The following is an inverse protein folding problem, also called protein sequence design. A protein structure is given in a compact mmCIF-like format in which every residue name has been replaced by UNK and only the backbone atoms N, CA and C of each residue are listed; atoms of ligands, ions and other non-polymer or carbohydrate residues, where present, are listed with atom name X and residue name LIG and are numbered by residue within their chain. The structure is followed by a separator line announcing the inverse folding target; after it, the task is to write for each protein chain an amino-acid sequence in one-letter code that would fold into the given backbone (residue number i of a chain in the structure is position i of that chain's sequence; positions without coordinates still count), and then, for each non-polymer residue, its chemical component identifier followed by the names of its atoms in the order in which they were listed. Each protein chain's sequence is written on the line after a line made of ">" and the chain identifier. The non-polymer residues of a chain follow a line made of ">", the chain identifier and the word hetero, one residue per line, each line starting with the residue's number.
data_IF_670194921354
#
_entry.id   IF_670194921354
#
_cell.length_a   1.000
_cell.length_b   1.000
_cell.length_c   1.000
_cell.angle_alpha   90.00
_cell.angle_beta   90.00
_cell.angle_gamma   90.00
#
_symmetry.space_group_name_H-M   'P 1'
#
loop_
_entity.id
_entity.type
_entity.pdbx_description
1 polymer ?
#
# COMPACT_ATOMS: atom_id res chain seq x y z
N UNK A 1 -20.68 6.71 -1.22
CA UNK A 1 -19.81 7.07 0.45
C UNK A 1 -18.87 6.59 0.14
N UNK A 2 -17.44 6.98 0.66
CA UNK A 2 -16.33 5.59 0.92
C UNK A 2 -16.41 5.01 2.17
N UNK A 3 -16.00 4.31 1.73
CA UNK A 3 -16.04 3.03 2.99
C UNK A 3 -15.26 1.88 2.78
N UNK A 4 -14.40 1.53 3.96
CA UNK A 4 -13.66 0.02 4.25
C UNK A 4 -14.63 -0.96 3.97
N UNK A 5 -14.32 -1.55 2.94
CA UNK A 5 -15.16 -2.73 2.23
C UNK A 5 -14.50 -4.14 3.35
N UNK A 6 -13.40 -4.94 3.36
CA UNK A 6 -12.80 -5.30 3.89
C UNK A 6 -11.64 -5.43 5.23
N UNK A 7 -11.45 -5.36 5.90
CA UNK A 7 -9.95 -5.98 6.99
C UNK A 7 -10.09 -7.02 7.07
N UNK A 8 -8.71 -6.73 5.93
CA UNK A 8 -7.53 -8.41 5.72
C UNK A 8 -6.52 -8.21 6.80
N UNK A 9 -6.28 -9.45 7.23
CA UNK A 9 -5.01 -10.17 8.24
C UNK A 9 -4.51 -11.19 7.76
N UNK A 10 -3.18 -11.16 7.57
CA UNK A 10 -2.16 -12.13 7.43
C UNK A 10 -2.59 -13.38 7.80
N UNK A 11 -2.30 -14.55 7.02
CA UNK A 11 -2.55 -16.17 6.85
C UNK A 11 -1.21 -16.49 6.65
N UNK A 12 -0.14 -16.78 7.35
CA UNK A 12 1.20 -17.26 7.22
C UNK A 12 1.33 -18.07 5.68
N UNK A 13 1.94 -18.54 4.81
CA UNK A 13 1.98 -19.42 4.00
C UNK A 13 3.79 -19.60 3.74
N UNK A 14 3.83 -20.93 2.85
CA UNK A 14 5.40 -21.08 2.61
C UNK A 14 5.35 -20.03 1.14
N UNK A 15 6.67 -18.89 0.96
CA UNK A 15 6.96 -18.47 0.00
C UNK A 15 8.30 -19.42 -0.90
N UNK A 16 8.13 -19.41 -1.89
CA UNK A 16 8.94 -20.69 -2.90
C UNK A 16 9.66 -19.52 -3.07
N UNK A 17 9.37 -18.20 -3.90
CA UNK A 17 10.16 -16.98 -4.21
C UNK A 17 10.97 -16.16 -3.82
N UNK A 18 11.71 -16.75 -2.35
CA UNK A 18 11.97 -15.91 -1.63
C UNK A 18 12.74 -16.78 -0.06
N UNK A 19 13.99 -16.40 -0.22
CA UNK A 19 14.99 -17.50 1.12
C UNK A 19 14.12 -17.08 2.17
N UNK A 20 13.23 -16.12 2.56
CA UNK A 20 12.64 -16.15 4.21
C UNK A 20 11.68 -17.32 3.90
N UNK A 21 11.40 -17.68 3.35
CA UNK A 21 10.57 -18.83 3.16
C UNK A 21 9.14 -19.06 3.70
N UNK A 22 8.37 -18.11 4.33
CA UNK A 22 7.13 -17.56 4.55
C UNK A 22 6.95 -16.53 4.16
N UNK A 23 5.67 -16.12 3.70
CA UNK A 23 4.99 -14.84 3.63
C UNK A 23 3.54 -14.33 4.21
N UNK A 24 3.98 -13.85 4.57
CA UNK A 24 1.89 -13.22 4.97
C UNK A 24 1.22 -12.39 3.65
N UNK A 25 1.64 -12.35 2.32
CA UNK A 25 0.92 -11.81 1.43
C UNK A 25 -0.62 -12.04 1.26
N UNK A 26 -1.01 -13.54 1.84
CA UNK A 26 -2.28 -14.28 1.88
C UNK A 26 -2.57 -13.53 3.13
N UNK A 27 -3.58 -12.12 2.67
CA UNK A 27 -4.62 -11.62 3.54
C UNK A 27 -5.69 -12.10 3.54
N UNK A 28 -6.89 -12.45 4.22
CA UNK A 28 -8.19 -12.63 4.54
C UNK A 28 -8.87 -11.87 5.53
N UNK A 29 -9.94 -11.50 4.94
CA UNK A 29 -11.12 -10.71 5.33
C UNK A 29 -11.06 -11.45 6.90
N UNK A 30 -11.33 -10.22 7.90
CA UNK A 30 -12.10 -10.56 9.06
C UNK A 30 -13.31 -9.69 9.23
N UNK A 31 -14.32 -10.75 10.48
CA UNK A 31 -15.37 -9.84 10.53
C UNK A 31 -15.14 -9.01 12.44
N UNK A 32 -14.18 -8.89 12.51
CA UNK A 32 -13.77 -8.11 13.93
C UNK A 32 -13.31 -6.74 13.76
N UNK A 33 -13.77 -5.84 14.84
CA UNK A 33 -12.51 -4.85 14.45
C UNK A 33 -11.10 -5.01 15.15
N UNK A 34 -10.63 -4.26 14.38
CA UNK A 34 -8.87 -4.44 14.65
C UNK A 34 -8.51 -3.63 15.15
N UNK A 35 -7.16 -3.41 15.72
CA UNK A 35 -6.67 -2.26 16.61
C UNK A 35 -5.40 -1.79 15.75
N UNK A 36 -5.29 -0.53 14.83
CA UNK A 36 -4.79 -0.20 14.74
C UNK A 36 -3.24 1.33 14.73
N UNK A 37 -2.26 0.72 15.15
CA UNK A 37 -1.29 1.54 15.20
C UNK A 37 0.02 1.87 14.88
N UNK A 38 0.56 3.14 15.00
CA UNK A 38 2.17 3.48 14.63
C UNK A 38 3.19 2.10 14.92
N UNK A 39 3.71 0.94 13.85
CA UNK A 39 4.35 -0.34 14.14
C UNK A 39 5.97 0.38 14.96
N UNK A 40 6.65 1.59 14.12
CA UNK A 40 7.98 2.10 14.50
C UNK A 40 8.52 1.39 13.52
N UNK A 41 9.94 1.74 13.47
CA UNK A 41 11.03 1.88 12.18
C UNK A 41 10.53 0.40 11.87
N UNK A 42 10.93 0.23 10.38
CA UNK A 42 11.43 -0.54 9.33
C UNK A 42 11.71 -2.09 9.83
N UNK A 43 12.68 -1.69 10.61
CA UNK A 43 13.52 -3.39 10.82
C UNK A 43 13.24 -3.42 12.43
N UNK A 44 12.90 -2.99 13.20
CA UNK A 44 13.25 -2.64 14.44
C UNK A 44 11.88 -2.76 15.39
N UNK A 45 10.83 -2.14 14.77
CA UNK A 45 9.73 -2.12 15.23
C UNK A 45 8.84 -3.31 14.96
N UNK A 46 7.28 -3.39 15.19
CA UNK A 46 6.37 -3.92 14.84
C UNK A 46 6.15 -4.62 13.46
N UNK A 47 6.45 -3.94 12.54
CA UNK A 47 6.27 -4.05 10.82
C UNK A 47 4.93 -3.93 10.51
N UNK A 48 3.92 -4.36 10.89
CA UNK A 48 2.29 -4.29 10.83
C UNK A 48 1.98 -3.11 11.73
N UNK A 49 0.87 -2.06 11.14
CA UNK A 49 0.11 -0.91 12.08
C UNK A 49 -0.96 -2.20 12.32
N UNK A 50 -1.54 -2.94 11.74
CA UNK A 50 -2.54 -3.53 12.42
C UNK A 50 -2.39 -4.78 13.29
N UNK A 51 -3.08 -4.86 14.28
CA UNK A 51 -2.96 -5.68 15.14
C UNK A 51 -3.47 -7.17 14.86
N UNK A 52 -2.03 -8.25 15.10
CA UNK A 52 -2.42 -9.74 14.67
C UNK A 52 -2.16 -10.15 13.18
N UNK A 53 -1.62 -8.58 12.49
CA UNK A 53 -0.99 -8.60 10.95
C UNK A 53 0.47 -9.09 11.20
N UNK A 54 0.88 -9.80 9.98
CA UNK A 54 2.26 -10.20 10.10
C UNK A 54 2.76 -10.24 8.93
N UNK A 55 3.98 -9.15 8.84
CA UNK A 55 4.97 -9.20 7.33
C UNK A 55 6.46 -9.94 7.52
N UNK A 56 7.01 -10.82 6.95
CA UNK A 56 7.73 -11.35 7.04
C UNK A 56 9.57 -11.07 6.63
N UNK A 57 9.03 -10.30 5.08
CA UNK A 57 10.27 -9.47 4.82
C UNK A 57 10.14 -8.10 5.03
N UNK A 58 10.64 -7.79 5.94
CA UNK A 58 11.08 -6.84 7.16
C UNK A 58 12.06 -5.93 6.66
N UNK A 59 13.06 -6.11 5.52
CA UNK A 59 13.60 -5.54 4.88
C UNK A 59 13.24 -4.54 4.11
N UNK A 60 12.49 -4.97 3.13
CA UNK A 60 11.68 -4.21 2.11
C UNK A 60 9.78 -3.60 2.83
N UNK A 61 9.39 -4.56 3.12
CA UNK A 61 8.02 -4.48 3.87
C UNK A 61 7.75 -3.74 5.47
N UNK A 62 6.89 -3.19 5.67
CA UNK A 62 6.34 -2.46 7.07
C UNK A 62 7.37 -1.61 7.16
N UNK A 63 7.04 -1.16 8.61
CA UNK A 63 7.72 0.12 9.58
C UNK A 63 6.52 1.48 9.11
N UNK A 64 6.60 2.44 9.85
CA UNK A 64 5.50 3.56 9.73
C UNK A 64 5.06 3.91 8.74
N UNK A 65 6.15 3.98 7.50
CA UNK A 65 5.80 4.78 6.35
C UNK A 65 4.95 3.58 5.44
N UNK A 66 4.53 2.30 5.88
CA UNK A 66 3.80 0.73 5.35
C UNK A 66 2.98 0.24 6.23
N UNK A 67 2.94 1.07 7.26
CA UNK A 67 2.27 0.43 7.93
C UNK A 67 0.78 -0.48 8.24
N UNK A 68 -0.22 0.17 7.40
CA UNK A 68 -1.30 -0.32 6.42
C UNK A 68 -0.75 -0.48 5.05
N UNK A 69 -1.64 -1.33 4.07
CA UNK A 69 -1.90 -1.00 2.83
C UNK A 69 -3.23 -1.48 2.38
N UNK A 70 -3.55 -0.23 1.77
CA UNK A 70 -4.91 0.08 0.88
C UNK A 70 -5.20 -0.34 0.16
N UNK A 71 -6.28 -0.78 -0.55
CA UNK A 71 -6.00 -1.06 -2.32
C UNK A 71 -7.62 -1.32 -2.47
N UNK A 72 -7.88 -0.45 -3.47
CA UNK A 72 -9.52 -0.24 -4.34
C UNK A 72 -9.85 -1.06 -5.02
N UNK A 73 -11.53 -1.66 -4.68
CA UNK A 73 -12.52 -2.55 -5.20
C UNK A 73 -12.54 -2.39 -6.25
N UNK A 74 -12.46 -0.79 -6.51
CA UNK A 74 -12.67 -0.46 -8.06
C UNK A 74 -11.70 -0.77 -9.12
N UNK A 75 -10.41 -0.88 -8.68
CA UNK A 75 -9.27 -1.32 -9.44
C UNK A 75 -9.28 -2.76 -9.60
N UNK A 76 -9.40 -3.94 -8.45
CA UNK A 76 -9.91 -5.15 -8.56
C UNK A 76 -10.99 -5.54 -9.60
N UNK A 77 -11.89 -4.68 -9.72
CA UNK A 77 -12.96 -5.33 -10.61
C UNK A 77 -12.48 -4.75 -12.58
N UNK A 78 -11.38 -4.14 -12.21
CA UNK A 78 -10.64 -3.29 -13.80
C UNK A 78 -9.89 -4.72 -13.87
N UNK A 79 -9.32 -4.94 -12.34
CA UNK A 79 -8.42 -6.43 -12.77
C UNK A 79 -8.68 -7.54 -13.00
N UNK A 80 -9.94 -7.90 -12.53
CA UNK A 80 -10.82 -9.54 -12.62
C UNK A 80 -11.24 -9.12 -14.46
N UNK A 81 -11.90 -8.36 -14.77
CA UNK A 81 -12.35 -7.96 -15.89
C UNK A 81 -10.69 -8.66 -16.91
N UNK A 82 -9.70 -7.51 -16.48
CA UNK A 82 -8.81 -8.25 -17.33
C UNK A 82 -7.90 -9.39 -17.46
N UNK A 83 -8.33 -10.54 -16.13
CA UNK A 83 -7.54 -11.87 -15.92
C UNK A 83 -8.68 -12.39 -16.05
N UNK A 84 -9.66 -11.84 -16.50
CA UNK A 84 -11.24 -13.35 -16.33
C UNK A 84 -11.49 -14.10 -15.49
N UNK A 85 -10.79 -13.48 -14.11
CA UNK A 85 -11.26 -14.50 -12.61
C UNK A 85 -11.40 -13.12 -11.64
N UNK A 86 -12.10 -13.92 -10.89
CA UNK A 86 -12.36 -13.39 -9.69
C UNK A 86 -11.18 -13.10 -9.26
N UNK A 87 -11.23 -11.52 -7.98
CA UNK A 87 -9.92 -11.06 -7.07
C UNK A 87 -10.38 -11.23 -5.67
N UNK A 88 -10.47 -12.55 -4.70
CA UNK A 88 -10.98 -11.66 -3.19
C UNK A 88 -10.28 -9.85 -3.00
N UNK A 89 -11.08 -10.05 -1.74
CA UNK A 89 -10.67 -9.15 -1.07
C UNK A 89 -8.99 -9.58 -0.46
N UNK A 90 -8.12 -8.60 0.05
CA UNK A 90 -6.59 -9.08 0.61
C UNK A 90 -5.86 -9.58 -0.54
N UNK A 91 -6.18 -10.49 -0.90
CA UNK A 91 -5.09 -11.32 -2.75
C UNK A 91 -4.40 -9.98 -2.65
N UNK A 92 -4.31 -8.77 -3.12
CA UNK A 92 -3.06 -8.77 -3.18
C UNK A 92 -2.18 -8.05 -1.59
N UNK A 93 -2.44 -9.03 -0.76
CA UNK A 93 -1.94 -8.63 0.87
C UNK A 93 -2.25 -7.11 0.79
N UNK A 94 -2.82 -6.73 0.51
CA UNK A 94 -4.14 -5.54 1.48
C UNK A 94 -3.88 -5.89 2.66
N UNK A 95 -4.29 -4.81 3.55
CA UNK A 95 -4.59 -4.85 4.86
C UNK A 95 -6.51 -4.23 4.85
N UNK A 96 -6.00 -2.92 3.72
CA UNK A 96 -7.89 -2.68 4.05
C UNK A 96 -8.31 -2.70 2.02
N UNK A 97 -8.99 -3.18 2.35
CA UNK A 97 -10.15 -3.33 0.77
C UNK A 97 -11.18 -2.03 0.75
N UNK A 98 -10.75 -1.34 0.19
CA UNK A 98 -12.16 0.12 0.70
C UNK A 98 -12.63 0.26 -0.85
N UNK A 99 -14.04 1.03 -0.98
CA UNK A 99 -14.54 1.52 -1.62
C UNK A 99 -14.86 3.11 -1.83
N UNK A 100 -15.08 4.00 -3.27
CA UNK A 100 -15.56 4.95 -3.24
C UNK A 100 -14.37 5.90 -2.70
N UNK A 101 -13.38 5.38 -2.54
CA UNK A 101 -11.91 6.71 -2.15
C UNK A 101 -11.25 6.27 -3.16
N UNK A 102 -10.67 7.11 -4.12
CA UNK A 102 -9.62 7.31 -5.04
C UNK A 102 -8.09 6.78 -4.48
N UNK A 103 -7.89 5.60 -4.17
CA UNK A 103 -6.51 5.73 -3.40
C UNK A 103 -5.36 5.65 -4.35
N UNK A 104 -5.86 5.37 -5.64
CA UNK A 104 -4.17 5.74 -6.62
C UNK A 104 -4.30 7.47 -6.79
N UNK A 105 -5.30 8.17 -6.80
CA UNK A 105 -5.58 9.88 -7.11
C UNK A 105 -4.99 10.49 -5.78
N UNK A 106 -5.25 9.28 -4.20
CA UNK A 106 -4.71 10.12 -3.17
C UNK A 106 -3.29 10.74 -3.22
N UNK A 107 -3.29 11.96 -2.67
CA UNK A 107 -2.21 13.17 -2.48
C UNK A 107 -1.22 12.34 -1.47
N UNK A 108 0.10 11.89 -1.47
CA UNK A 108 1.06 12.31 -0.79
C UNK A 108 1.32 12.91 0.45
N UNK A 109 0.60 12.58 1.45
CA UNK A 109 0.23 13.63 2.89
C UNK A 109 -1.11 13.60 3.06
N UNK A 110 -1.68 12.85 2.19
CA UNK A 110 -3.28 13.77 2.69
C UNK A 110 -4.10 12.88 4.30
N UNK A 111 -4.88 13.10 4.43
CA UNK A 111 -5.03 13.01 5.74
C UNK A 111 -6.94 12.32 5.67
N UNK A 112 -7.13 10.66 5.55
CA UNK A 112 -8.08 9.62 5.98
C UNK A 112 -8.55 10.01 6.99
N UNK A 113 -9.59 10.11 7.62
CA UNK A 113 -10.15 9.76 8.56
C UNK A 113 -11.18 8.10 8.37
N UNK A 114 -11.22 7.27 9.30
CA UNK A 114 -11.32 5.77 8.99
C UNK A 114 -12.34 5.78 10.38
N UNK A 115 -13.46 5.32 10.55
CA UNK A 115 -14.49 4.80 11.05
C UNK A 115 -14.76 6.16 12.40
N UNK A 116 -14.23 6.22 13.96
CA UNK A 116 -14.50 6.92 14.46
C UNK A 116 -13.13 7.82 14.97
N UNK A 117 -12.00 7.67 15.18
CA UNK A 117 -10.57 7.98 15.54
C UNK A 117 -9.04 7.76 14.10
N UNK A 118 -9.51 6.40 13.89
CA UNK A 118 -8.61 6.05 12.85
C UNK A 118 -8.02 7.16 12.20
N UNK A 119 -6.71 7.70 12.15
CA UNK A 119 -5.85 8.95 10.96
C UNK A 119 -4.96 8.45 10.20
N UNK A 120 -5.54 8.48 9.21
CA UNK A 120 -3.98 7.02 7.83
C UNK A 120 -3.54 8.44 6.84
N UNK A 121 -2.74 8.43 6.83
CA UNK A 121 -1.97 9.06 5.59
C UNK A 121 -1.23 8.16 4.64
N UNK A 122 -1.41 8.65 3.24
CA UNK A 122 -0.96 8.08 2.70
C UNK A 122 0.95 8.10 1.86
N UNK A 123 1.48 7.26 1.91
CA UNK A 123 3.14 7.56 1.42
C UNK A 123 3.59 7.62 0.31
N UNK A 124 2.60 6.35 -0.24
CA UNK A 124 3.92 5.92 -1.40
C UNK A 124 2.89 4.68 -2.04
N UNK A 125 3.10 4.18 -3.38
CA UNK A 125 2.50 2.79 -3.95
C UNK A 125 3.07 1.73 -3.37
N UNK A 126 2.54 0.34 -3.68
CA UNK A 126 3.16 -0.92 -3.85
C UNK A 126 4.24 -1.16 -4.82
N UNK A 127 5.44 -1.14 -4.71
CA UNK A 127 6.38 -1.72 -5.28
C UNK A 127 6.22 -3.11 -6.01
N UNK A 128 5.58 -3.72 -6.72
CA UNK A 128 5.57 -5.62 -6.74
C UNK A 128 6.99 -6.42 -7.03
N UNK A 129 6.71 -7.38 -6.42
CA UNK A 129 8.08 -8.05 -6.28
C UNK A 129 7.66 -9.59 -6.57
N UNK A 130 8.80 -10.37 -6.29
CA UNK A 130 8.83 -12.14 -6.87
C UNK A 130 7.63 -12.62 -6.14
N UNK A 131 7.64 -12.27 -4.59
CA UNK A 131 6.38 -13.04 -4.24
C UNK A 131 5.27 -12.51 -4.35
N UNK A 132 4.91 -11.63 -4.81
CA UNK A 132 3.57 -11.11 -5.88
C UNK A 132 3.37 -11.35 -6.87
N UNK A 133 4.38 -11.40 -7.82
CA UNK A 133 4.52 -12.21 -9.01
C UNK A 133 3.66 -13.65 -9.08
N UNK A 134 4.83 -14.49 -7.65
CA UNK A 134 4.30 -15.89 -7.88
C UNK A 134 2.96 -15.93 -7.01
N UNK A 135 2.39 -15.21 -6.38
CA UNK A 135 1.21 -15.33 -6.09
C UNK A 135 -0.18 -14.99 -6.47
N UNK A 136 0.22 -14.12 -7.57
CA UNK A 136 -0.65 -14.05 -8.78
C UNK A 136 -0.48 -15.12 -9.62
N UNK A 137 0.17 -15.46 -10.18
CA UNK A 137 0.61 -16.88 -10.74
C UNK A 137 0.39 -16.55 -12.39
N UNK A 138 0.19 -15.16 -12.70
CA UNK A 138 0.58 -14.53 -13.82
C UNK A 138 1.49 -14.32 -14.93
N UNK A 139 1.92 -14.86 -16.00
CA UNK A 139 2.94 -14.42 -16.83
C UNK A 139 2.83 -13.21 -16.62
N UNK A 140 4.73 -12.42 -16.44
CA UNK A 140 5.07 -10.90 -16.50
C UNK A 140 4.35 -10.12 -15.72
N UNK A 141 3.86 -10.36 -14.57
CA UNK A 141 2.84 -9.73 -13.67
C UNK A 141 3.33 -8.33 -12.92
N UNK A 142 4.81 -8.52 -12.63
CA UNK A 142 5.14 -7.31 -12.18
C UNK A 142 5.58 -6.23 -13.80
N UNK A 143 5.47 -6.42 -14.59
CA UNK A 143 5.49 -5.86 -15.69
C UNK A 143 4.17 -5.22 -16.08
N UNK A 144 3.51 -5.96 -16.00
CA UNK A 144 1.95 -5.71 -16.14
C UNK A 144 1.51 -4.68 -15.14
N UNK A 145 1.26 -5.29 -14.12
CA UNK A 145 1.19 -4.03 -12.51
C UNK A 145 1.72 -3.08 -13.08
N UNK A 146 3.12 -3.20 -13.21
CA UNK A 146 3.96 -2.02 -13.44
C UNK A 146 3.45 -1.07 -14.38
N UNK A 147 2.93 -1.79 -15.33
CA UNK A 147 2.13 -0.49 -16.76
C UNK A 147 0.80 0.00 -16.26
N UNK A 148 -0.09 -1.00 -15.76
CA UNK A 148 -1.24 -0.53 -15.31
C UNK A 148 -1.27 0.79 -14.35
N UNK A 149 -0.36 0.61 -13.58
CA UNK A 149 -0.10 2.11 -12.68
C UNK A 149 -1.14 2.31 -11.69
N UNK A 150 -1.55 0.95 -10.98
CA UNK A 150 -2.33 0.61 -10.20
C UNK A 150 -1.98 0.30 -8.88
N UNK A 151 -1.19 0.92 -8.10
CA UNK A 151 -0.02 0.33 -6.86
C UNK A 151 -1.42 0.22 -5.71
N UNK A 152 -2.24 1.11 -5.23
CA UNK A 152 -3.09 1.32 -4.27
C UNK A 152 -1.93 1.67 -3.20
N UNK A 153 -2.38 2.50 -2.19
CA UNK A 153 -1.38 3.40 -0.86
C UNK A 153 -0.54 2.43 0.21
N UNK A 154 0.36 2.79 0.43
CA UNK A 154 0.68 2.57 2.04
C UNK A 154 0.34 3.79 2.23
N UNK A 155 0.05 3.70 3.86
CA UNK A 155 -0.43 4.64 4.93
C UNK A 155 0.39 4.38 5.92
N UNK A 156 0.72 5.47 6.52
CA UNK A 156 1.42 6.00 8.07
C UNK A 156 0.27 6.19 8.34
N UNK A 157 -0.01 5.83 10.34
CA UNK A 157 -0.30 5.96 11.16
C UNK A 157 -0.36 7.25 11.90
N UNK A 158 -1.14 8.31 12.04
CA UNK A 158 -1.14 9.28 12.44
C UNK A 158 -1.60 9.57 13.54
N UNK A 159 -3.26 8.87 13.78
CA UNK A 159 -3.82 8.38 15.05
C UNK A 159 -4.12 7.35 15.26
N UNK A 160 -3.72 6.59 16.35
CA UNK A 160 -4.09 5.44 17.00
C UNK A 160 -5.83 5.32 16.79
N UNK A 161 -6.22 3.80 16.56
CA UNK A 161 -7.88 3.61 16.25
C UNK A 161 -8.13 2.08 16.37
N UNK A 162 -9.09 2.23 15.79
CA UNK A 162 -9.61 0.68 15.47
C UNK A 162 -10.60 0.69 14.30
N UNK A 163 -10.47 -0.13 13.43
CA UNK A 163 -11.08 -0.38 11.96
C UNK A 163 -11.92 -1.61 11.62
N UNK A 164 -12.74 -1.71 11.12
CA UNK A 164 -13.93 -2.70 10.87
C UNK A 164 -14.47 -2.60 9.28
N UNK A 165 -14.83 -3.85 8.40
CA UNK A 165 -15.30 -3.22 7.41
C UNK A 165 -17.06 -2.58 7.48
N UNK A 166 -17.60 -1.48 6.89
CA UNK A 166 -18.31 -0.82 6.69
C UNK A 166 -18.01 0.29 7.46
N UNK A 167 -16.55 0.59 7.78
CA UNK A 167 -16.12 2.44 8.66
C UNK A 167 -16.23 3.11 7.45
N UNK A 168 -16.99 4.18 7.60
CA UNK A 168 -16.38 5.32 6.47
C UNK A 168 -14.82 5.88 6.17
N UNK A 169 -14.37 6.18 5.26
CA UNK A 169 -13.67 7.05 4.64
C UNK A 169 -13.48 8.28 4.84
N UNK A 170 -13.17 9.39 5.48
CA UNK A 170 -13.59 10.83 4.62
C UNK A 170 -12.27 11.35 4.65
N UNK A 171 -11.81 11.89 3.27
CA UNK A 171 -10.40 12.59 2.90
C UNK A 171 -10.39 14.09 3.52
N UNK A 172 -9.85 14.60 4.62
CA UNK A 172 -10.64 15.86 5.69
C UNK A 172 -9.15 16.79 4.70
N UNK A 173 -8.21 16.92 4.69
CA UNK A 173 -7.43 17.63 4.37
C UNK A 173 -5.77 16.55 3.12
N UNK A 174 -5.83 17.60 2.16
CA UNK A 174 -5.28 17.50 0.72
C UNK A 174 -3.73 18.40 0.37
N UNK A 175 -3.37 17.93 0.57
CA UNK A 175 -1.86 19.04 0.09
C UNK A 175 -1.81 19.42 -1.12
N UNK A 176 -1.55 20.66 -1.26
CA UNK A 176 -1.28 21.61 -2.33
C UNK A 176 -0.91 21.15 -3.75
N UNK A 177 0.71 20.28 -3.33
CA UNK A 177 1.45 20.23 -4.69
C UNK A 177 1.09 19.12 -5.27
N UNK A 178 -0.24 18.42 -5.07
CA UNK A 178 -1.38 17.22 -6.07
C UNK A 178 -0.60 15.81 -6.20
N UNK A 179 0.79 15.92 -5.71
CA UNK A 179 1.24 14.46 -6.40
C UNK A 179 0.70 13.38 -5.74
N UNK A 180 0.13 12.46 -6.86
CA UNK A 180 -0.58 11.28 -6.62
C UNK A 180 0.31 10.41 -6.07
N UNK A 181 -0.22 9.32 -5.35
CA UNK A 181 0.12 7.82 -5.66
C UNK A 181 0.51 7.42 -6.91
N UNK A 182 -0.67 7.29 -7.79
CA UNK A 182 -0.62 6.87 -8.98
C UNK A 182 1.28 7.25 -10.30
N UNK A 183 1.18 9.27 -9.68
CA UNK A 183 1.78 9.63 -10.06
C UNK A 183 3.69 9.27 -9.48
N UNK A 184 3.47 9.16 -8.42
CA UNK A 184 4.78 8.72 -7.71
C UNK A 184 5.27 7.37 -7.78
N UNK A 185 4.50 6.89 -8.22
CA UNK A 185 4.64 5.19 -8.47
C UNK A 185 5.17 5.33 -10.23
N UNK A 186 4.75 5.95 -11.07
CA UNK A 186 4.89 5.86 -12.22
C UNK A 186 6.44 7.10 -12.36
N UNK A 187 6.66 7.58 -11.80
CA UNK A 187 7.68 8.69 -11.56
C UNK A 187 9.58 7.20 -11.09
N UNK A 188 8.80 6.49 -10.32
CA UNK A 188 9.69 5.08 -9.61
C UNK A 188 10.05 4.33 -10.76
N UNK A 189 9.00 3.46 -11.48
CA UNK A 189 9.04 2.27 -12.34
C UNK A 189 9.06 2.43 -14.00
N UNK A 190 8.31 4.00 -14.43
CA UNK A 190 8.59 4.11 -15.56
C UNK A 190 8.02 5.23 -16.14
N UNK A 191 8.18 5.91 -15.64
CA UNK A 191 8.40 7.66 -16.32
C UNK A 191 9.46 8.52 -15.56
N UNK A 192 10.79 8.21 -15.86
CA UNK A 192 12.24 8.86 -14.73
C UNK A 192 12.10 10.54 -14.96
N UNK A 193 11.57 10.85 -15.91
CA UNK A 193 11.24 12.18 -15.87
C UNK A 193 10.70 12.96 -14.50
N UNK A 194 9.52 12.33 -13.93
CA UNK A 194 8.80 12.86 -13.09
C UNK A 194 9.49 12.54 -11.79
N UNK A 195 11.21 12.07 -11.39
CA UNK A 195 11.56 11.84 -10.28
C UNK A 195 11.90 12.95 -9.54
N UNK A 196 12.21 14.30 -10.58
CA UNK A 196 12.65 15.66 -9.48
C UNK A 196 11.40 16.36 -8.91
N UNK A 197 10.27 15.47 -9.28
CA UNK A 197 9.07 16.39 -8.89
C UNK A 197 8.92 15.43 -7.46
N UNK A 198 8.93 14.36 -7.54
CA UNK A 198 8.73 13.12 -6.44
C UNK A 198 9.71 13.82 -5.68
N UNK A 199 11.48 13.76 -5.40
CA UNK A 199 11.97 14.16 -4.91
C UNK A 199 12.16 15.47 -3.97
N UNK A 200 11.70 16.60 -4.57
CA UNK A 200 10.73 17.37 -3.97
C UNK A 200 9.56 17.80 -3.36
N UNK A 201 8.68 16.53 -3.21
CA UNK A 201 7.78 15.99 -2.40
C UNK A 201 7.75 16.33 -0.97
N UNK A 202 6.64 17.05 -0.45
CA UNK A 202 6.41 16.79 0.94
C UNK A 202 6.30 15.37 1.41
N UNK A 203 6.61 15.06 2.59
CA UNK A 203 5.44 14.06 3.01
C UNK A 203 6.06 12.13 2.49
N UNK A 204 6.73 12.17 1.44
CA UNK A 204 7.46 11.18 0.97
C UNK A 204 8.44 10.87 2.16
N UNK A 205 8.19 9.00 2.11
CA UNK A 205 9.23 8.55 3.04
C UNK A 205 10.87 8.70 3.01
N UNK A 206 11.53 9.24 4.10
CA UNK A 206 12.88 9.55 3.54
C UNK A 206 14.03 8.69 3.19
N UNK A 207 13.49 7.16 3.56
CA UNK A 207 14.23 6.59 2.86
C UNK A 207 14.32 5.90 1.38
N UNK A 208 13.46 6.53 0.90
CA UNK A 208 12.54 6.44 -0.01
C UNK A 208 13.12 7.49 -1.15
N UNK A 209 12.88 8.96 -0.51
CA UNK A 209 14.03 10.41 -0.97
C UNK A 209 14.95 9.94 -0.86
N UNK A 210 16.16 8.91 -0.24
CA UNK A 210 17.57 9.67 -0.41
C UNK A 210 17.50 8.55 -1.82
N UNK A 211 17.35 6.99 -1.57
CA UNK A 211 17.22 6.27 -2.85
C UNK A 211 16.93 6.99 -3.93
N UNK A 212 15.52 8.10 -4.60
CA UNK A 212 15.60 8.33 -4.76
C UNK A 212 16.47 9.23 -5.80
N UNK A 213 16.91 9.94 -5.31
CA UNK A 213 18.01 11.55 -5.02
C UNK A 213 18.94 10.84 -5.89
N UNK A 214 19.52 9.67 -5.56
CA UNK A 214 20.68 8.83 -6.31
C UNK A 214 20.47 8.95 -7.66
N UNK A 215 19.25 8.34 -8.13
CA UNK A 215 18.62 8.56 -9.43
C UNK A 215 18.48 9.71 -10.25
N UNK A 216 18.90 10.81 -10.04
CA UNK A 216 18.80 12.01 -10.30
C UNK A 216 20.00 11.92 -11.29
N UNK A 217 19.42 12.84 -12.88
CA UNK A 217 20.56 12.83 -13.85
C UNK A 217 21.68 13.76 -13.45
N UNK A 218 23.10 14.17 -13.50
CA UNK A 218 24.38 14.38 -13.02
C UNK A 218 24.89 14.06 -11.81
N UNK A 219 24.61 12.53 -11.17
CA UNK A 219 25.29 12.22 -9.55
C UNK A 219 26.16 11.00 -10.31
N UNK A 220 26.75 11.01 -11.20
CA UNK A 220 27.35 10.06 -11.46
C UNK A 220 28.98 10.62 -11.98
#
# INVERSE_FOLDING_TARGET
>A
MSTILSVNLAVPRPNPAKEVGVTGIDKRPVDHPVPVRAPGPKTTGLHSGLVGDQIFDVQHHGGDDQAVYAYAREDYDWWQTRLGRPLADGIFGENLTTAGVDVNGAVIGERWHVGSRLVLQPTFGRIPCATFQHRMGEPHWVRTFASAARPGAYLRVLEPGEVRAGDPVTVEDRPAHGVTIARAFRAYLTEPRLLPELVATEGIPEDLRATLAERLPGRR
#
